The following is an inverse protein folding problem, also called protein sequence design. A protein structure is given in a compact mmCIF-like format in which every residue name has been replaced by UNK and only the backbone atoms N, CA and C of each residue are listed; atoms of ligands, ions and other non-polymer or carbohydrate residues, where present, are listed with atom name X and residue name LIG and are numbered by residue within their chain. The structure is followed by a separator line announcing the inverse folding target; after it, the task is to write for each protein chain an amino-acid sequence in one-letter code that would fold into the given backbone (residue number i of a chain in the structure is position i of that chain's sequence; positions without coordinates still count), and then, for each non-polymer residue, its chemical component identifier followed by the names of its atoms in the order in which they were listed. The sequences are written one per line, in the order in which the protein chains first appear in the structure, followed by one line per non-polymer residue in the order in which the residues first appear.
data_IF_019018301187
#
_entry.id   IF_019018301187
#
_cell.length_a   1.000
_cell.length_b   1.000
_cell.length_c   1.000
_cell.angle_alpha   90.00
_cell.angle_beta   90.00
_cell.angle_gamma   90.00
#
_symmetry.space_group_name_H-M   'P 1'
#
loop_
_entity.id
_entity.type
_entity.pdbx_description
1 polymer ?
#
# COMPACT_ATOMS: atom_id res chain seq x y z
N UNK A 1 15.18 -11.54 -10.45
CA UNK A 1 13.59 -11.37 -11.03
C UNK A 1 13.11 -10.65 -10.26
N UNK A 2 13.14 -10.05 -9.23
CA UNK A 2 12.22 -8.95 -8.39
C UNK A 2 12.81 -7.67 -9.06
N UNK A 3 13.60 -7.24 -9.42
CA UNK A 3 13.67 -5.93 -9.86
C UNK A 3 13.37 -5.42 -11.24
N UNK A 4 13.23 -6.78 -12.04
CA UNK A 4 12.59 -6.49 -13.33
C UNK A 4 11.17 -5.95 -13.30
N UNK A 5 10.50 -6.91 -12.63
CA UNK A 5 9.39 -6.84 -11.79
C UNK A 5 9.01 -5.61 -11.58
N UNK A 6 9.76 -5.31 -10.79
CA UNK A 6 9.38 -3.71 -9.60
C UNK A 6 9.48 -2.73 -10.85
N UNK A 7 10.36 -2.66 -11.85
CA UNK A 7 10.60 -2.13 -12.73
C UNK A 7 9.69 -1.57 -13.69
N UNK A 8 8.94 -2.72 -14.36
CA UNK A 8 7.95 -3.19 -15.05
C UNK A 8 6.23 -2.36 -14.66
N UNK A 9 6.11 -2.76 -12.70
CA UNK A 9 5.05 -2.43 -12.42
C UNK A 9 5.20 -0.89 -12.33
N UNK A 10 6.23 -0.03 -11.50
CA UNK A 10 6.55 1.21 -11.71
C UNK A 10 6.08 2.23 -13.03
N UNK A 11 6.64 1.21 -14.67
CA UNK A 11 6.61 1.84 -15.60
C UNK A 11 5.22 1.56 -15.99
N UNK A 12 4.17 0.69 -15.76
CA UNK A 12 2.89 0.58 -15.94
C UNK A 12 2.03 1.78 -14.90
N UNK A 13 2.43 1.70 -13.13
CA UNK A 13 1.69 3.45 -12.80
C UNK A 13 2.13 4.69 -12.95
N UNK A 14 3.52 4.42 -13.36
CA UNK A 14 3.79 5.90 -13.92
C UNK A 14 2.61 5.98 -15.14
N UNK A 15 2.25 5.52 -15.57
CA UNK A 15 1.32 6.12 -17.04
C UNK A 15 0.34 6.88 -16.53
N UNK A 16 -0.59 6.34 -15.35
CA UNK A 16 -1.61 7.05 -14.82
C UNK A 16 -1.93 7.69 -13.80
N UNK A 17 -0.42 7.64 -12.70
CA UNK A 17 0.08 8.47 -11.24
C UNK A 17 1.28 9.54 -11.64
N UNK A 18 1.21 10.39 -11.05
CA UNK A 18 2.78 11.11 -10.54
C UNK A 18 2.93 10.07 -9.68
N UNK A 19 4.05 9.56 -9.20
CA UNK A 19 4.50 8.58 -7.60
C UNK A 19 5.65 9.41 -7.20
N UNK A 20 5.34 9.45 -5.97
CA UNK A 20 6.78 9.70 -5.01
C UNK A 20 7.11 8.15 -4.15
N UNK A 21 8.26 7.93 -3.62
CA UNK A 21 8.78 7.02 -2.68
C UNK A 21 9.22 7.76 -1.70
N UNK A 22 8.02 7.44 -0.35
CA UNK A 22 8.59 8.06 0.76
C UNK A 22 8.99 6.92 2.27
N UNK A 23 10.07 7.13 3.23
CA UNK A 23 9.96 6.49 4.18
C UNK A 23 9.39 6.82 5.20
N UNK A 24 8.61 5.64 5.57
CA UNK A 24 7.81 5.51 7.06
C UNK A 24 8.46 4.75 7.96
N UNK A 25 8.76 5.14 9.07
CA UNK A 25 9.17 4.38 9.66
C UNK A 25 8.35 4.29 11.50
N UNK A 26 8.49 2.98 11.47
CA UNK A 26 7.20 2.21 12.82
C UNK A 26 8.18 1.08 13.85
N UNK A 27 8.04 1.67 15.03
CA UNK A 27 8.64 0.77 15.71
C UNK A 27 10.10 0.25 15.26
N UNK A 28 10.97 1.63 15.26
CA UNK A 28 12.19 1.11 14.93
C UNK A 28 12.84 0.51 13.56
N UNK A 29 11.63 0.21 12.76
CA UNK A 29 11.90 -0.21 11.02
C UNK A 29 11.38 0.79 10.56
N UNK A 30 11.97 0.98 9.49
CA UNK A 30 11.89 1.61 7.84
C UNK A 30 11.24 0.98 6.85
N UNK A 31 10.09 1.63 6.15
CA UNK A 31 9.88 1.06 5.04
C UNK A 31 9.92 1.70 3.96
N UNK A 32 10.26 1.66 2.66
CA UNK A 32 9.55 2.47 1.79
C UNK A 32 8.44 2.41 1.08
N UNK A 33 7.70 3.50 0.88
CA UNK A 33 6.32 3.52 0.57
C UNK A 33 6.01 4.64 -0.78
N UNK A 34 5.35 3.89 -1.68
CA UNK A 34 5.68 4.46 -2.68
C UNK A 34 3.69 4.56 -2.56
N UNK A 35 3.67 6.13 -3.10
CA UNK A 35 2.77 6.60 -2.80
C UNK A 35 1.85 8.21 -4.00
N UNK A 36 1.03 8.36 -4.47
CA UNK A 36 0.44 9.28 -5.24
C UNK A 36 1.15 10.68 -5.07
N UNK A 37 1.60 11.66 -5.73
CA UNK A 37 2.42 12.24 -5.39
C UNK A 37 1.38 13.72 -5.07
N UNK A 38 0.86 13.49 -6.94
CA UNK A 38 -0.39 15.09 -6.82
C UNK A 38 -1.85 14.84 -6.59
N UNK A 39 -1.94 13.60 -5.26
CA UNK A 39 -3.21 13.70 -5.04
C UNK A 39 -4.27 14.54 -5.22
N UNK A 40 -4.08 15.66 -4.39
CA UNK A 40 -4.97 16.85 -4.19
C UNK A 40 -5.17 17.17 -5.59
N UNK A 41 -4.37 17.21 -6.42
CA UNK A 41 -4.62 17.79 -8.06
C UNK A 41 -5.62 17.04 -8.48
N UNK A 42 -5.60 15.50 -8.79
CA UNK A 42 -6.31 14.60 -8.85
C UNK A 42 -7.84 14.83 -8.78
N UNK A 43 -7.89 14.63 -7.42
CA UNK A 43 -8.91 14.80 -6.31
C UNK A 43 -9.87 16.15 -7.01
N UNK A 44 -8.88 17.53 -7.30
CA UNK A 44 -9.77 18.69 -7.68
C UNK A 44 -10.27 18.87 -8.97
N UNK A 45 -9.81 17.45 -9.81
CA UNK A 45 -9.95 17.75 -11.21
C UNK A 45 -10.71 16.90 -10.72
N UNK A 46 -10.84 15.63 -10.65
CA UNK A 46 -12.26 14.55 -10.38
C UNK A 46 -13.54 15.04 -9.97
N UNK A 47 -13.40 16.36 -8.89
CA UNK A 47 -14.59 17.25 -7.98
C UNK A 47 -14.79 17.92 -9.27
N UNK A 48 -14.70 18.82 -10.30
CA UNK A 48 -14.79 19.50 -11.35
C UNK A 48 -15.53 18.90 -12.46
N UNK A 49 -15.30 17.40 -12.71
CA UNK A 49 -15.89 16.98 -13.66
C UNK A 49 -16.42 16.15 -13.27
N UNK A 50 -17.16 15.63 -12.62
CA UNK A 50 -17.57 14.44 -12.15
C UNK A 50 -18.63 14.88 -11.74
N UNK A 51 -19.79 14.12 -11.58
CA UNK A 51 -21.41 14.84 -11.27
C UNK A 51 -21.27 14.08 -9.95
N UNK A 52 -21.37 13.09 -9.37
CA UNK A 52 -21.62 12.48 -7.84
C UNK A 52 -21.21 11.51 -7.51
N UNK A 53 -20.04 11.23 -7.79
CA UNK A 53 -19.47 9.69 -7.02
C UNK A 53 -17.69 10.42 -6.13
N UNK A 54 -17.83 10.69 -4.88
CA UNK A 54 -17.21 10.74 -4.31
C UNK A 54 -16.30 9.31 -4.04
N UNK A 55 -16.64 8.34 -4.65
CA UNK A 55 -16.58 6.66 -4.23
C UNK A 55 -14.99 6.41 -5.30
N UNK A 56 -15.53 7.09 -6.48
CA UNK A 56 -14.10 7.26 -7.25
C UNK A 56 -13.08 8.16 -7.27
N UNK A 57 -13.34 8.97 -5.87
CA UNK A 57 -11.66 9.59 -5.54
C UNK A 57 -10.72 8.39 -5.26
N UNK A 58 -9.37 9.18 -5.72
CA UNK A 58 -8.38 7.83 -5.32
C UNK A 58 -7.46 8.16 -3.87
N UNK A 59 -8.81 8.29 -2.72
CA UNK A 59 -8.30 8.43 -1.18
C UNK A 59 -7.66 7.18 -0.89
N UNK A 60 -7.31 6.27 -1.86
CA UNK A 60 -6.39 5.03 -1.63
C UNK A 60 -4.53 5.67 -1.51
N UNK A 61 -4.77 6.56 -2.17
CA UNK A 61 -3.23 6.68 -3.03
C UNK A 61 -2.51 7.89 -1.91
N UNK A 62 -2.87 7.89 -0.62
CA UNK A 62 -2.03 8.53 0.36
C UNK A 62 -2.10 7.89 1.25
N UNK A 63 -1.06 8.22 2.02
CA UNK A 63 -0.80 7.07 3.66
C UNK A 63 -1.77 7.94 4.52
N UNK A 64 -2.64 6.76 5.35
CA UNK A 64 -3.49 7.43 6.45
C UNK A 64 -2.33 7.17 7.45
N UNK A 65 -2.84 8.05 8.30
CA UNK A 65 -2.25 7.99 10.19
C UNK A 65 -2.65 6.89 10.86
N UNK A 66 -4.13 6.77 10.90
CA UNK A 66 -4.55 5.34 11.15
C UNK A 66 -3.72 4.16 10.57
N UNK A 67 -3.07 3.73 9.68
CA UNK A 67 -2.80 2.55 9.07
C UNK A 67 -1.13 2.86 10.11
N UNK A 68 -0.47 3.91 9.78
CA UNK A 68 0.97 3.97 10.62
C UNK A 68 0.58 3.50 12.58
N UNK A 69 -0.42 4.33 13.03
CA UNK A 69 -0.63 3.55 14.37
C UNK A 69 -1.30 2.12 14.47
N UNK A 70 -2.45 1.33 13.64
CA UNK A 70 -2.50 0.40 13.61
C UNK A 70 -1.12 -0.66 13.28
N UNK A 71 -0.10 -0.03 12.43
CA UNK A 71 1.10 -0.66 11.87
C UNK A 71 2.31 -0.84 13.62
N UNK A 72 1.72 0.05 14.34
CA UNK A 72 2.65 -0.11 15.30
C UNK A 72 1.52 -0.72 16.46
N UNK A 73 0.55 -0.85 16.14
CA UNK A 73 0.17 -2.00 17.15
C UNK A 73 0.29 -3.41 16.75
N UNK A 74 0.09 -3.89 15.42
CA UNK A 74 0.31 -4.96 14.81
C UNK A 74 1.93 -5.58 15.22
N UNK A 75 2.90 -4.77 15.09
CA UNK A 75 4.67 -4.88 15.31
C UNK A 75 4.47 -5.10 16.54
N UNK A 76 3.87 -4.87 17.28
CA UNK A 76 3.76 -5.17 18.76
C UNK A 76 3.12 -6.61 19.41
N UNK A 77 2.24 -7.27 18.75
CA UNK A 77 1.80 -8.73 18.57
C UNK A 77 3.21 -9.73 18.51
N UNK A 78 2.92 -10.47 19.02
CA UNK A 78 3.85 -11.72 19.11
C UNK A 78 3.32 -12.76 17.78
N UNK A 79 4.40 -12.49 17.26
CA UNK A 79 4.28 -13.62 15.87
C UNK A 79 3.54 -15.27 16.32
N UNK A 80 2.91 -15.23 15.85
CA UNK A 80 2.12 -17.01 16.33
C UNK A 80 2.63 -18.03 15.02
N UNK A 81 2.94 -19.10 15.01
CA UNK A 81 3.36 -19.77 14.28
C UNK A 81 1.82 -20.20 13.59
N UNK A 82 1.60 -20.44 12.35
CA UNK A 82 0.46 -20.48 11.41
C UNK A 82 -1.00 -19.39 11.58
N UNK A 83 -0.85 -18.31 12.36
CA UNK A 83 -1.37 -17.45 12.40
C UNK A 83 -1.05 -16.41 10.89
N UNK A 84 -2.30 -16.42 10.58
CA UNK A 84 -2.51 -15.71 9.09
C UNK A 84 -3.25 -14.02 8.94
N UNK A 85 -2.91 -13.41 8.82
CA UNK A 85 -3.43 -11.82 8.54
C UNK A 85 -4.44 -11.68 7.48
N UNK A 86 -5.00 -11.04 7.28
CA UNK A 86 -5.89 -10.34 6.28
C UNK A 86 -6.10 -9.22 6.64
N UNK A 87 -5.92 -8.14 5.44
CA UNK A 87 -5.68 -6.48 5.91
C UNK A 87 -7.40 -6.14 4.52
N UNK A 88 -8.12 -5.52 4.93
CA UNK A 88 -9.15 -5.57 4.01
C UNK A 88 -9.08 -3.78 3.91
N UNK A 89 -8.98 -3.20 2.69
CA UNK A 89 -9.03 -1.59 2.42
C UNK A 89 -7.73 -1.58 3.04
N UNK A 90 -7.10 -2.04 2.16
CA UNK A 90 -5.53 -1.66 2.51
C UNK A 90 -4.58 -0.42 2.18
N UNK A 91 -5.29 0.25 1.07
CA UNK A 91 -4.87 1.21 0.51
C UNK A 91 -3.24 1.14 -0.02
N UNK A 92 -2.44 1.55 0.30
CA UNK A 92 -0.82 1.85 0.35
C UNK A 92 0.00 0.48 0.65
N UNK A 93 -0.94 -0.24 1.54
CA UNK A 93 -0.17 -1.63 2.59
C UNK A 93 0.25 -1.29 3.60
N UNK A 94 0.42 -0.16 4.68
CA UNK A 94 1.12 0.03 5.19
C UNK A 94 1.41 -1.03 6.67
N UNK A 95 -0.27 -0.85 7.08
CA UNK A 95 -0.29 -1.83 8.31
C UNK A 95 0.13 -3.21 7.67
N UNK A 96 -0.25 -3.67 7.03
CA UNK A 96 0.00 -5.38 6.61
C UNK A 96 1.35 -5.35 6.12
N UNK A 97 2.43 -4.11 5.67
CA UNK A 97 3.52 -4.24 5.30
C UNK A 97 4.77 -4.22 6.48
N UNK A 98 4.25 -3.20 7.31
CA UNK A 98 4.78 -3.62 8.62
C UNK A 98 4.73 -4.94 9.35
N UNK A 99 3.34 -5.36 9.56
CA UNK A 99 3.16 -6.52 10.43
C UNK A 99 4.01 -7.87 9.37
N UNK A 100 3.88 -7.87 8.52
CA UNK A 100 4.69 -8.61 7.45
C UNK A 100 6.15 -8.71 7.64
N UNK A 101 6.89 -7.44 7.69
CA UNK A 101 8.35 -7.08 8.06
C UNK A 101 8.56 -7.34 9.57
N UNK A 102 7.75 -7.86 10.39
CA UNK A 102 7.70 -8.16 11.57
C UNK A 102 7.25 -9.66 11.63
N UNK A 103 7.26 -10.11 10.50
CA UNK A 103 6.87 -11.71 10.70
C UNK A 103 5.93 -12.24 10.46
N UNK A 104 4.96 -11.78 10.60
CA UNK A 104 3.43 -11.96 10.30
C UNK A 104 3.28 -12.45 8.78
N UNK A 105 2.51 -13.69 8.72
CA UNK A 105 1.61 -13.81 7.42
C UNK A 105 1.15 -12.81 7.07
N UNK A 106 1.03 -12.10 6.10
CA UNK A 106 0.34 -11.39 5.62
C UNK A 106 -0.51 -11.45 4.58
N UNK A 107 -1.95 -11.66 4.00
CA UNK A 107 -2.87 -10.91 2.89
C UNK A 107 -3.50 -9.75 2.23
N UNK A 108 -2.95 -9.16 1.67
CA UNK A 108 -3.18 -7.64 1.54
C UNK A 108 -4.41 -7.23 0.60
N UNK A 109 -5.89 -6.94 1.03
CA UNK A 109 -7.14 -6.67 -0.41
C UNK A 109 -7.02 -5.41 -0.16
N UNK A 110 -7.54 -5.34 -1.76
CA UNK A 110 -8.35 -4.21 -1.79
C UNK A 110 -9.30 -4.10 -3.33
N UNK A 111 -9.80 -3.50 -3.79
CA UNK A 111 -11.13 -3.80 -5.00
C UNK A 111 -10.69 -2.69 -6.05
N UNK A 112 -9.52 -2.65 -6.17
CA UNK A 112 -9.08 -2.11 -7.88
C UNK A 112 -7.83 -2.50 -8.36
N UNK A 113 -7.75 -2.54 -9.42
CA UNK A 113 -6.20 -3.05 -9.90
C UNK A 113 -5.12 -2.03 -9.88
N UNK A 114 -5.48 -0.87 -9.57
CA UNK A 114 -4.39 0.16 -9.23
C UNK A 114 -3.91 0.17 -7.94
N UNK A 115 -4.52 -0.11 -6.97
CA UNK A 115 -4.55 -0.75 -5.75
C UNK A 115 -3.48 -1.49 -5.67
N UNK A 116 -3.51 -2.12 -5.84
CA UNK A 116 -3.00 -3.62 -6.12
C UNK A 116 -1.55 -3.62 -6.56
N UNK A 117 -1.44 -2.59 -8.08
CA UNK A 117 -0.24 -2.48 -8.03
C UNK A 117 0.70 -1.40 -7.92
N UNK A 118 0.07 -0.64 -6.65
CA UNK A 118 1.03 -0.08 -5.62
C UNK A 118 1.58 -0.80 -4.56
N UNK A 119 0.49 -1.87 -3.68
CA UNK A 119 0.93 -2.59 -2.88
C UNK A 119 1.67 -3.54 -3.48
N UNK A 120 1.96 -3.94 -4.83
CA UNK A 120 3.05 -5.01 -5.66
C UNK A 120 4.18 -4.11 -5.60
N UNK A 121 3.45 -3.55 -6.09
CA UNK A 121 5.48 -2.37 -6.20
C UNK A 121 5.84 -2.07 -4.38
N UNK A 122 5.38 -1.69 -3.39
CA UNK A 122 5.40 -1.74 -2.31
C UNK A 122 6.04 -2.79 -1.62
N UNK A 123 5.66 -3.80 -1.92
CA UNK A 123 6.13 -5.22 -1.24
C UNK A 123 7.27 -5.08 -1.69
N UNK A 124 7.15 -5.22 -3.24
CA UNK A 124 8.96 -5.46 -3.84
C UNK A 124 10.20 -4.37 -3.47
N UNK A 125 9.93 -3.20 -3.06
CA UNK A 125 10.52 -2.45 -2.68
C UNK A 125 10.90 -2.19 -1.26
N UNK A 126 10.37 -3.80 -0.61
CA UNK A 126 10.94 -3.48 1.21
C UNK A 126 11.40 -5.06 0.80
N UNK A 127 11.43 -5.72 -0.26
CA UNK A 127 11.91 -7.49 -0.01
C UNK A 127 11.05 -8.13 0.47
N UNK A 128 9.82 -8.07 0.82
CA UNK A 128 8.86 -8.60 2.08
C UNK A 128 7.98 -10.17 0.72
N UNK A 129 8.54 -11.54 1.35
CA UNK A 129 8.70 -12.83 0.70
C UNK A 129 7.43 -13.35 1.77
N UNK A 130 7.21 -12.66 2.58
CA UNK A 130 5.62 -13.45 3.40
C UNK A 130 4.24 -12.68 3.25
N UNK A 131 4.34 -11.93 1.96
CA UNK A 131 2.52 -10.91 1.53
C UNK A 131 2.46 -11.23 0.10
N UNK A 132 0.94 -12.00 0.38
CA UNK A 132 -0.17 -12.02 -1.08
C UNK A 132 -0.65 -10.79 -0.64
N UNK A 133 -1.49 -10.97 -2.44
CA UNK A 133 -2.28 -9.99 -2.76
C UNK A 133 -3.42 -10.57 -2.96
N UNK A 134 -4.42 -10.01 -2.61
CA UNK A 134 -5.46 -10.25 -3.85
C UNK A 134 -6.91 -9.01 -3.74
N UNK A 135 -7.37 -9.17 -4.99
CA UNK A 135 -8.64 -7.95 -5.81
C UNK A 135 -9.46 -9.03 -5.29
N UNK A 136 -10.33 -7.73 -4.52
CA UNK A 136 -11.85 -8.33 -3.74
C UNK A 136 -13.37 -7.57 -4.46
#
# INVERSE_FOLDING_TARGET
MSSQNLKKIMDDIEKDYQTEIVPITVSGRTLQCLRVADLDEIIFRRLETSDDHMFDLPFWGKIWEASIVLAAYLTAQPVRPGRKILEIGTGLGVSGLFAAAHGHEVTLSDHTVAILRFIRANVLLNKLDNVSTINV
#
